data_IF_452945534236
#
_entry.id   IF_452945534236
#
_cell.length_a   1.000
_cell.length_b   1.000
_cell.length_c   1.000
_cell.angle_alpha   90.00
_cell.angle_beta   90.00
_cell.angle_gamma   90.00
#
_symmetry.space_group_name_H-M   'P 1'
#
loop_
_entity.id
_entity.type
_entity.pdbx_description
1 polymer ?
#
# COMPACT_ATOMS: atom_id res chain seq x y z
N UNK A 1 7.80 -13.13 26.98
CA UNK A 1 7.60 -11.88 27.95
C UNK A 1 7.61 -11.25 27.09
N UNK A 2 6.98 -10.66 26.46
CA UNK A 2 6.93 -9.93 25.10
C UNK A 2 6.04 -8.26 25.15
N UNK A 3 6.23 -7.30 25.40
CA UNK A 3 5.35 -6.08 25.46
C UNK A 3 5.18 -5.69 26.84
N UNK A 4 5.73 -5.77 27.70
CA UNK A 4 5.68 -5.21 29.09
C UNK A 4 6.47 -4.27 29.85
N UNK A 5 7.40 -3.72 28.88
CA UNK A 5 8.32 -2.37 28.78
C UNK A 5 7.90 -1.26 27.84
N UNK A 6 8.47 0.02 28.76
CA UNK A 6 7.72 0.80 28.13
C UNK A 6 8.47 1.43 26.67
N UNK A 7 9.89 0.33 26.18
CA UNK A 7 10.80 0.63 24.98
C UNK A 7 9.98 -0.78 24.45
N UNK A 8 9.82 -1.38 24.78
CA UNK A 8 9.11 -2.67 23.25
C UNK A 8 7.86 -1.73 23.27
N UNK A 9 6.84 -1.48 23.69
CA UNK A 9 5.27 -0.36 23.29
C UNK A 9 5.92 0.65 22.22
N UNK A 10 7.18 1.38 22.58
CA UNK A 10 7.57 2.43 21.57
C UNK A 10 8.28 1.89 20.70
N UNK A 11 8.78 0.42 20.46
CA UNK A 11 9.39 0.17 18.89
C UNK A 11 8.22 -0.53 18.44
N UNK A 12 6.86 -0.87 19.20
CA UNK A 12 5.90 -1.43 18.63
C UNK A 12 4.95 -0.15 17.83
N UNK A 13 5.19 0.45 18.34
CA UNK A 13 4.60 2.25 17.68
C UNK A 13 5.26 2.35 16.55
N UNK A 14 6.45 2.73 16.84
CA UNK A 14 7.21 3.13 15.29
C UNK A 14 7.17 1.72 14.21
N UNK A 15 7.11 1.05 14.68
CA UNK A 15 6.96 -0.46 13.74
C UNK A 15 5.35 -0.31 13.32
N UNK A 16 4.45 0.32 13.62
CA UNK A 16 3.27 0.32 13.25
C UNK A 16 3.09 1.34 12.16
N UNK A 17 4.11 2.47 12.69
CA UNK A 17 3.91 4.16 11.49
C UNK A 17 4.46 3.62 10.53
N UNK A 18 5.60 2.82 10.68
CA UNK A 18 6.46 2.32 9.63
C UNK A 18 6.06 1.54 7.93
N UNK A 19 5.32 0.38 9.18
CA UNK A 19 4.34 0.12 7.77
C UNK A 19 2.62 1.03 7.40
N UNK A 20 2.16 1.48 8.46
CA UNK A 20 1.02 2.71 7.47
C UNK A 20 1.55 3.24 6.67
N UNK A 21 2.74 4.01 6.72
CA UNK A 21 3.51 4.71 5.79
C UNK A 21 3.76 3.68 4.32
N UNK A 22 4.45 2.72 4.64
CA UNK A 22 4.47 1.77 3.37
C UNK A 22 3.27 1.56 2.54
N UNK A 23 2.18 1.17 3.42
CA UNK A 23 0.79 0.88 2.77
C UNK A 23 0.33 2.42 1.77
N UNK A 24 0.43 3.23 2.35
CA UNK A 24 0.15 4.83 1.92
C UNK A 24 0.84 4.92 0.93
N UNK A 25 2.27 4.49 0.70
CA UNK A 25 2.73 4.89 -0.68
C UNK A 25 2.60 4.20 -1.66
N UNK A 26 2.57 2.68 -1.21
CA UNK A 26 2.19 1.52 -2.17
C UNK A 26 0.97 1.93 -2.79
N UNK A 27 -0.34 2.29 -1.86
CA UNK A 27 -1.44 2.59 -2.25
C UNK A 27 -1.65 3.99 -3.47
N UNK A 28 -0.64 4.56 -3.01
CA UNK A 28 -0.47 6.33 -3.72
C UNK A 28 0.23 5.75 -4.91
N UNK A 29 1.22 4.98 -5.14
CA UNK A 29 1.70 4.89 -6.44
C UNK A 29 1.29 3.92 -7.40
N UNK A 30 0.44 3.04 -7.04
CA UNK A 30 -0.71 2.23 -7.70
C UNK A 30 -1.81 3.14 -8.06
N UNK A 31 -2.27 3.97 -7.12
CA UNK A 31 -3.41 5.08 -8.14
C UNK A 31 -2.52 5.92 -9.11
N UNK A 32 -1.48 6.44 -8.90
CA UNK A 32 -0.53 7.07 -9.75
C UNK A 32 -0.52 5.96 -10.79
N UNK A 33 0.11 5.01 -11.17
CA UNK A 33 0.00 4.35 -12.18
C UNK A 33 -0.92 4.21 -13.03
N UNK A 34 -2.17 3.30 -12.29
CA UNK A 34 -3.69 3.33 -13.10
C UNK A 34 -4.06 4.35 -13.34
N UNK A 35 -3.94 6.03 -12.80
CA UNK A 35 -3.98 7.12 -12.91
C UNK A 35 -3.60 7.57 -14.61
N UNK A 36 -2.16 7.35 -14.36
CA UNK A 36 -1.46 7.49 -15.90
C UNK A 36 -2.01 6.48 -17.18
N UNK A 37 -2.25 5.42 -16.97
CA UNK A 37 -2.33 4.42 -17.63
C UNK A 37 -4.08 4.47 -18.41
N UNK A 38 -4.73 5.34 -17.10
CA UNK A 38 -6.65 5.24 -18.12
C UNK A 38 -6.38 6.75 -18.56
N UNK A 39 -5.38 7.46 -18.13
CA UNK A 39 -5.71 9.01 -18.94
C UNK A 39 -4.85 8.76 -20.47
N UNK A 40 -4.27 8.29 -20.80
CA UNK A 40 -3.73 7.31 -21.88
C UNK A 40 -4.47 6.86 -22.57
N UNK A 41 -5.21 5.88 -21.83
CA UNK A 41 -6.70 5.22 -23.27
C UNK A 41 -7.42 6.12 -22.75
N UNK A 42 -7.73 7.59 -22.45
CA UNK A 42 -8.81 8.58 -22.63
C UNK A 42 -10.36 7.42 -21.48
N UNK A 43 -10.24 6.53 -20.73
CA UNK A 43 -11.26 6.19 -19.96
C UNK A 43 -11.22 6.84 -18.82
N UNK A 44 -12.48 7.67 -19.04
CA UNK A 44 -13.01 9.19 -18.31
C UNK A 44 -13.98 8.25 -17.09
N UNK A 45 -14.36 6.94 -17.44
CA UNK A 45 -14.79 6.13 -15.70
C UNK A 45 -13.83 5.86 -15.34
N UNK A 46 -13.05 5.07 -15.44
CA UNK A 46 -11.94 4.50 -14.53
C UNK A 46 -11.37 5.73 -13.87
N UNK A 47 -11.03 7.48 -14.72
CA UNK A 47 -10.69 8.04 -14.17
C UNK A 47 -11.41 8.68 -13.05
N UNK A 48 -12.86 8.98 -13.16
CA UNK A 48 -13.42 9.45 -12.66
C UNK A 48 -13.73 8.21 -10.92
N UNK A 49 -13.14 7.17 -11.47
CA UNK A 49 -13.00 5.93 -10.03
C UNK A 49 -11.85 6.29 -9.58
N UNK A 50 -10.65 6.20 -10.06
CA UNK A 50 -9.74 6.10 -9.11
C UNK A 50 -9.68 7.68 -8.52
N UNK A 51 -10.11 8.72 -8.33
CA UNK A 51 -10.00 10.17 -7.67
C UNK A 51 -10.87 10.27 -6.63
N UNK A 52 -11.98 9.11 -6.79
CA UNK A 52 -12.73 8.68 -5.81
C UNK A 52 -11.91 8.29 -4.61
N UNK A 53 -10.99 7.37 -4.88
CA UNK A 53 -10.00 6.41 -4.02
C UNK A 53 -8.98 7.76 -3.38
N UNK A 54 -8.87 7.10 -1.88
CA UNK A 54 -7.54 7.68 -1.28
C UNK A 54 -6.77 6.67 -1.41
N UNK A 55 -5.68 7.17 -1.17
CA UNK A 55 -4.24 6.22 -0.68
C UNK A 55 -4.21 5.84 0.72
N UNK A 56 -4.66 6.51 1.54
CA UNK A 56 -5.25 6.27 3.05
C UNK A 56 -6.44 5.37 3.21
N UNK A 57 -6.88 4.83 2.07
CA UNK A 57 -8.37 4.15 2.50
C UNK A 57 -8.01 2.73 2.67
N UNK A 58 -7.70 2.61 3.86
CA UNK A 58 -7.76 0.89 4.05
C UNK A 58 -9.31 0.75 5.24
N UNK A 59 -9.33 -0.73 4.91
CA UNK A 59 -10.69 -1.34 5.91
C UNK A 59 -10.28 -2.29 6.30
N UNK A 60 -10.24 -2.96 7.76
CA UNK A 60 -9.98 -4.00 8.35
C UNK A 60 -8.46 -5.22 7.73
N UNK A 61 -7.57 -3.86 7.47
CA UNK A 61 -6.04 -4.93 7.55
C UNK A 61 -5.87 -4.96 9.09
N UNK A 62 -6.17 -6.38 9.33
CA UNK A 62 -5.73 -6.96 10.65
C UNK A 62 -4.03 -7.25 10.50
N UNK A 63 -3.05 -6.64 11.08
CA UNK A 63 -1.68 -7.07 10.88
C UNK A 63 -1.63 -7.93 12.32
N UNK A 64 -2.04 -8.75 11.87
CA UNK A 64 -1.61 -9.64 13.37
C UNK A 64 -0.20 -10.96 12.75
N UNK A 65 0.44 -11.26 13.32
CA UNK A 65 1.44 -12.13 12.96
C UNK A 65 3.17 -11.46 13.28
N UNK A 66 3.80 -12.59 12.79
CA UNK A 66 5.12 -12.43 13.09
C UNK A 66 5.99 -12.33 10.89
N UNK A 67 6.29 -10.68 10.82
CA UNK A 67 6.17 -10.69 9.55
C UNK A 67 8.15 -10.41 9.23
N UNK A 68 8.62 -11.31 8.65
CA UNK A 68 10.24 -10.78 8.23
C UNK A 68 10.12 -10.47 7.38
N UNK A 69 11.10 -9.15 6.65
CA UNK A 69 11.40 -8.08 5.36
C UNK A 69 12.07 -9.16 4.51
N UNK A 70 11.49 -9.02 3.12
CA UNK A 70 12.25 -10.40 2.51
C UNK A 70 13.65 -9.32 2.28
N UNK A 71 14.75 -10.02 2.13
CA UNK A 71 15.93 -9.93 2.21
C UNK A 71 16.71 -10.29 1.00
N UNK A 72 15.90 -10.78 0.12
CA UNK A 72 16.46 -11.24 -1.39
C UNK A 72 16.33 -10.18 -2.43
N UNK A 73 16.23 -8.62 -1.91
CA UNK A 73 16.32 -7.74 -2.71
C UNK A 73 15.55 -7.75 -4.01
N UNK A 74 14.74 -8.42 -4.18
CA UNK A 74 13.40 -8.50 -5.01
C UNK A 74 12.64 -7.01 -4.71
N UNK A 75 12.69 -6.15 -5.33
CA UNK A 75 11.83 -5.10 -5.49
C UNK A 75 10.11 -5.52 -6.36
N UNK A 76 9.14 -5.27 -5.38
CA UNK A 76 7.99 -5.17 -5.93
C UNK A 76 7.82 -4.32 -7.25
N UNK A 77 8.07 -5.01 -8.47
CA UNK A 77 7.12 -4.76 -10.20
C UNK A 77 6.01 -4.14 -9.72
N UNK A 78 5.69 -2.89 -9.41
CA UNK A 78 4.89 -2.14 -9.89
C UNK A 78 3.96 -2.04 -11.07
N UNK A 79 4.87 -1.99 -11.82
CA UNK A 79 3.78 -2.00 -13.45
C UNK A 79 3.48 -3.33 -13.93
N UNK A 80 4.22 -4.32 -13.57
CA UNK A 80 3.77 -5.54 -13.46
C UNK A 80 2.41 -6.18 -12.92
N UNK A 81 2.42 -5.19 -11.69
CA UNK A 81 1.26 -5.52 -10.97
C UNK A 81 0.00 -4.99 -11.40
N UNK A 82 -0.09 -3.48 -12.07
CA UNK A 82 -0.85 -2.46 -12.54
C UNK A 82 -1.08 -3.06 -13.81
N UNK A 83 -0.29 -4.04 -14.43
CA UNK A 83 -1.11 -4.54 -15.64
C UNK A 83 -1.84 -5.54 -15.74
N UNK A 84 -1.64 -6.25 -14.53
CA UNK A 84 -3.28 -7.19 -14.34
C UNK A 84 -4.36 -6.45 -13.96
N UNK A 85 -4.10 -5.17 -13.29
CA UNK A 85 -5.17 -4.86 -12.75
C UNK A 85 -6.47 -4.36 -13.98
N UNK A 86 -8.02 -4.44 -13.84
CA UNK A 86 -8.46 -3.99 -14.88
C UNK A 86 -9.74 -3.43 -13.96
N UNK A 87 -9.77 -1.71 -13.63
CA UNK A 87 -10.70 -1.28 -13.33
C UNK A 87 -12.29 -1.20 -14.50
N UNK A 88 -12.77 -2.19 -13.76
CA UNK A 88 -14.53 -2.25 -14.59
C UNK A 88 -15.03 -1.26 -15.84
#
# INVERSE_FOLDING_TARGET
MTGRTDIEIEISNQCARLIGNAIIFYNSAILSLLLTKYEAAGNAKALALITQMSPAAWRHILLNGHYTFQTDGKFIDLDALVAGLELG
#
